data_IF_761825858521
#
_entry.id   IF_761825858521
#
_cell.length_a   1.000
_cell.length_b   1.000
_cell.length_c   1.000
_cell.angle_alpha   90.00
_cell.angle_beta   90.00
_cell.angle_gamma   90.00
#
_symmetry.space_group_name_H-M   'P 1'
#
loop_
_entity.id
_entity.type
_entity.pdbx_description
1 polymer ?
#
# COMPACT_ATOMS: atom_id res chain seq x y z
N UNK A 1 45.80 -9.35 -29.05
CA UNK A 1 44.93 -7.74 -29.16
C UNK A 1 44.19 -7.19 -27.88
N UNK A 2 44.87 -5.96 -27.98
CA UNK A 2 44.59 -5.48 -27.09
C UNK A 2 43.18 -5.46 -25.75
N UNK A 3 43.90 -5.38 -24.51
CA UNK A 3 42.60 -4.90 -23.71
C UNK A 3 42.64 -3.48 -23.54
N UNK A 4 41.60 -2.74 -23.31
CA UNK A 4 41.61 -1.60 -22.92
C UNK A 4 40.88 -1.25 -21.70
N UNK A 5 41.26 -0.77 -20.32
CA UNK A 5 41.03 -0.50 -19.17
C UNK A 5 40.69 0.72 -19.29
N UNK A 6 39.67 1.27 -18.65
CA UNK A 6 38.94 2.65 -18.42
C UNK A 6 39.19 2.56 -16.90
N UNK A 7 39.53 3.49 -16.13
CA UNK A 7 39.23 3.77 -14.82
C UNK A 7 38.54 4.96 -14.54
N UNK A 8 37.50 4.65 -13.73
CA UNK A 8 36.62 6.04 -13.54
C UNK A 8 36.90 6.34 -12.21
N UNK A 9 37.76 7.40 -11.82
CA UNK A 9 37.89 7.87 -10.16
C UNK A 9 36.30 8.73 -10.17
N UNK A 10 36.32 8.32 -8.94
CA UNK A 10 35.27 8.65 -8.02
C UNK A 10 35.57 10.27 -7.33
N UNK A 11 35.33 11.17 -6.91
CA UNK A 11 35.42 12.46 -6.45
C UNK A 11 34.75 13.03 -5.67
N UNK A 12 34.42 12.75 -3.85
CA UNK A 12 34.10 12.57 -2.87
C UNK A 12 33.66 14.32 -2.84
N UNK A 13 32.65 14.71 -2.70
CA UNK A 13 32.48 16.22 -2.43
C UNK A 13 31.96 16.36 -1.26
N UNK A 14 32.35 16.70 0.12
CA UNK A 14 31.98 16.85 1.23
C UNK A 14 32.19 18.30 1.81
N UNK A 15 30.74 18.96 1.75
CA UNK A 15 30.67 20.04 2.18
C UNK A 15 29.64 20.42 3.24
N UNK A 16 30.15 20.67 4.45
CA UNK A 16 29.79 20.51 5.76
C UNK A 16 29.61 22.43 5.86
N UNK A 17 28.60 22.45 6.00
CA UNK A 17 28.77 24.07 7.14
C UNK A 17 28.33 23.97 7.99
N UNK A 18 29.11 24.43 9.09
CA UNK A 18 29.12 24.79 10.70
C UNK A 18 28.47 26.36 10.72
N UNK A 19 27.31 26.75 11.31
CA UNK A 19 27.28 27.86 11.67
C UNK A 19 26.96 27.73 13.47
N UNK A 20 28.31 28.02 14.03
CA UNK A 20 28.30 28.47 15.62
C UNK A 20 27.66 29.89 15.58
N UNK A 21 26.48 30.30 16.19
CA UNK A 21 26.26 31.63 16.80
C UNK A 21 26.29 31.56 18.27
N UNK A 22 27.04 32.08 19.03
CA UNK A 22 27.41 32.37 20.24
C UNK A 22 26.65 33.89 20.65
N UNK A 23 25.47 33.97 21.35
CA UNK A 23 24.81 35.04 22.38
C UNK A 23 24.10 34.57 23.34
N UNK A 24 24.37 34.44 24.30
CA UNK A 24 23.91 34.97 25.94
C UNK A 24 22.34 35.15 26.41
N UNK A 25 21.97 34.47 27.22
CA UNK A 25 20.75 35.11 28.23
C UNK A 25 18.91 35.07 28.50
N UNK A 26 18.58 34.21 28.90
CA UNK A 26 17.32 34.81 29.81
C UNK A 26 16.67 34.14 29.08
N UNK A 27 16.16 32.79 30.23
CA UNK A 27 14.62 32.86 30.93
C UNK A 27 13.57 32.03 30.29
N UNK A 28 12.78 31.01 30.99
CA UNK A 28 11.50 30.75 31.01
C UNK A 28 11.26 29.05 29.87
N UNK A 29 11.23 28.22 30.78
CA UNK A 29 10.75 27.08 30.09
C UNK A 29 9.36 27.19 29.54
N UNK A 30 8.98 26.58 28.18
CA UNK A 30 8.39 25.94 27.50
C UNK A 30 8.31 24.77 26.63
N UNK A 31 8.12 23.64 26.71
CA UNK A 31 8.66 22.56 26.42
C UNK A 31 7.67 22.80 24.95
N UNK A 32 8.43 22.81 23.83
CA UNK A 32 8.07 22.70 22.49
C UNK A 32 8.01 21.30 22.15
N UNK A 33 6.77 20.63 22.62
CA UNK A 33 6.42 19.33 21.79
C UNK A 33 7.01 19.58 20.24
N UNK A 34 8.03 18.73 19.68
CA UNK A 34 8.18 18.64 18.38
C UNK A 34 6.77 18.06 17.67
N UNK A 35 6.19 18.55 16.88
CA UNK A 35 5.53 18.15 16.28
C UNK A 35 5.88 17.40 15.12
N UNK A 36 5.89 16.57 14.89
CA UNK A 36 6.53 15.38 14.08
C UNK A 36 5.13 15.71 12.72
N UNK A 37 5.85 16.22 11.63
CA UNK A 37 5.24 16.44 10.22
C UNK A 37 4.29 15.12 9.98
N UNK A 38 2.76 14.64 10.17
CA UNK A 38 2.47 13.55 9.21
C UNK A 38 2.94 13.44 8.09
N UNK A 39 3.50 12.48 7.76
CA UNK A 39 3.65 12.02 6.07
C UNK A 39 2.42 12.21 5.75
N UNK A 40 2.48 12.76 4.26
CA UNK A 40 1.48 12.49 3.85
C UNK A 40 0.79 11.14 3.29
N UNK A 41 -0.54 11.28 4.16
CA UNK A 41 -0.87 9.67 3.98
C UNK A 41 -1.59 9.55 2.66
N UNK A 42 -0.95 8.66 1.97
CA UNK A 42 -1.23 8.63 0.54
C UNK A 42 -3.14 8.06 0.99
N UNK A 43 -3.66 9.08 0.16
CA UNK A 43 -5.16 8.79 -0.09
C UNK A 43 -5.86 7.64 -0.48
N UNK A 44 -6.36 6.92 0.48
CA UNK A 44 -7.07 5.36 -0.24
C UNK A 44 -8.13 5.84 -1.40
N UNK A 45 -8.30 5.30 -2.51
CA UNK A 45 -9.30 5.35 -3.30
C UNK A 45 -10.67 5.25 -2.99
N UNK A 46 -10.48 4.75 -1.76
CA UNK A 46 -12.00 4.61 -0.96
C UNK A 46 -12.28 5.67 0.07
N UNK A 47 -11.44 6.67 0.52
CA UNK A 47 -11.75 7.79 1.31
C UNK A 47 -12.33 8.97 0.23
N UNK A 48 -13.29 8.77 0.73
CA UNK A 48 -14.52 10.52 0.42
C UNK A 48 -13.97 11.66 0.86
N UNK A 49 -13.75 12.58 -0.28
CA UNK A 49 -13.23 14.04 -0.33
C UNK A 49 -13.77 14.84 0.98
N UNK A 50 -13.07 14.54 2.06
CA UNK A 50 -13.83 15.67 3.04
C UNK A 50 -13.70 14.92 4.17
N UNK A 51 -13.90 13.50 4.24
CA UNK A 51 -13.83 12.75 5.74
C UNK A 51 -12.41 12.94 6.26
N UNK A 52 -12.68 14.49 6.70
CA UNK A 52 -11.86 15.03 8.01
C UNK A 52 -11.78 14.41 9.46
N UNK A 53 -10.93 14.25 9.83
CA UNK A 53 -10.90 13.78 11.18
C UNK A 53 -12.17 14.37 12.31
N UNK A 54 -12.97 14.81 12.21
CA UNK A 54 -14.05 15.90 13.18
C UNK A 54 -14.96 14.79 13.16
N UNK A 55 -14.85 14.28 13.06
CA UNK A 55 -16.29 12.98 13.79
C UNK A 55 -15.91 12.66 14.54
N UNK A 56 -16.93 12.58 15.98
CA UNK A 56 -16.54 12.04 17.71
C UNK A 56 -16.06 10.09 16.63
N UNK A 57 -15.49 9.71 18.35
CA UNK A 57 -15.33 8.33 17.31
C UNK A 57 -15.04 7.84 16.10
N UNK A 58 -14.78 8.52 14.69
CA UNK A 58 -14.21 8.26 13.66
C UNK A 58 -13.17 7.18 13.90
N UNK A 59 -12.36 6.96 14.78
CA UNK A 59 -11.23 6.12 14.81
C UNK A 59 -11.85 4.67 15.48
N UNK A 60 -13.04 4.80 16.28
CA UNK A 60 -13.32 3.65 17.10
C UNK A 60 -14.35 2.92 15.79
N UNK A 61 -15.02 4.08 15.17
CA UNK A 61 -16.46 3.72 14.15
C UNK A 61 -15.27 2.48 12.74
N UNK A 62 -13.44 3.30 12.43
CA UNK A 62 -13.47 2.45 11.30
C UNK A 62 -12.43 1.82 11.95
N UNK A 63 -11.94 1.10 13.27
CA UNK A 63 -11.07 0.15 13.62
C UNK A 63 -11.19 -0.44 12.86
N UNK A 64 -11.69 -1.24 12.12
CA UNK A 64 -11.65 -2.67 11.22
C UNK A 64 -11.36 -2.29 9.72
N UNK A 65 -10.54 -0.77 9.55
CA UNK A 65 -9.98 -0.51 8.69
C UNK A 65 -8.46 -0.13 8.71
N UNK A 66 -8.29 -0.47 9.75
CA UNK A 66 -6.88 -0.44 10.39
C UNK A 66 -6.24 -1.84 10.66
N UNK A 67 -5.43 -1.59 9.41
CA UNK A 67 -4.54 -2.94 8.78
C UNK A 67 -3.82 -3.15 10.31
N UNK A 68 -3.32 -4.80 10.92
CA UNK A 68 -2.81 -5.67 11.99
C UNK A 68 -0.94 -4.56 11.66
N UNK A 69 -0.25 -4.54 12.54
CA UNK A 69 1.01 -4.15 12.48
C UNK A 69 2.03 -5.73 11.61
N UNK A 70 2.89 -5.78 10.66
CA UNK A 70 3.94 -6.09 10.48
C UNK A 70 4.95 -6.36 10.94
N UNK A 71 5.48 -7.36 11.46
CA UNK A 71 6.63 -7.82 12.01
C UNK A 71 8.00 -6.66 10.98
N UNK A 72 9.20 -6.80 11.20
CA UNK A 72 10.42 -6.11 10.15
C UNK A 72 10.83 -6.99 9.39
N UNK A 73 10.68 -8.66 9.45
CA UNK A 73 11.43 -9.48 8.56
C UNK A 73 10.15 -9.29 7.44
N UNK A 74 8.73 -9.45 8.07
CA UNK A 74 7.64 -9.93 7.09
C UNK A 74 7.24 -8.73 6.21
N UNK A 75 7.92 -7.41 7.05
CA UNK A 75 7.50 -5.79 5.97
C UNK A 75 8.97 -6.18 4.94
N UNK A 76 9.28 -6.41 4.86
CA UNK A 76 10.89 -6.55 4.00
C UNK A 76 10.43 -7.70 2.96
N UNK A 77 9.94 -8.64 3.04
CA UNK A 77 9.26 -9.63 2.27
C UNK A 77 7.89 -9.47 1.64
N UNK A 78 7.23 -8.59 2.36
CA UNK A 78 6.17 -7.84 1.38
C UNK A 78 6.37 -7.28 0.48
N UNK A 79 7.32 -6.01 1.03
CA UNK A 79 7.95 -5.04 -0.13
C UNK A 79 8.91 -6.07 -1.20
N UNK A 80 9.29 -7.20 -1.19
CA UNK A 80 9.87 -7.96 -2.37
C UNK A 80 8.53 -8.16 -2.98
N UNK A 81 7.78 -8.41 -2.58
CA UNK A 81 6.34 -9.23 -3.40
C UNK A 81 5.64 -7.98 -3.68
N UNK A 82 5.34 -7.08 -3.26
CA UNK A 82 5.20 -5.79 -3.92
C UNK A 82 5.97 -5.28 -5.18
N UNK A 83 7.21 -5.32 -5.18
CA UNK A 83 8.13 -4.74 -6.26
C UNK A 83 8.22 -5.93 -7.82
N UNK A 84 7.63 -6.98 -6.76
CA UNK A 84 7.01 -7.90 -8.10
C UNK A 84 6.09 -7.81 -9.19
N UNK A 85 5.04 -7.15 -8.06
CA UNK A 85 3.20 -7.17 -8.64
C UNK A 85 3.42 -5.82 -9.18
N UNK A 86 4.20 -4.79 -9.19
CA UNK A 86 3.86 -3.02 -8.94
C UNK A 86 4.18 -3.39 -11.03
N UNK A 87 5.07 -3.62 -11.49
CA UNK A 87 5.16 -4.01 -12.90
C UNK A 87 4.48 -4.49 -13.93
N UNK A 88 4.00 -5.52 -13.07
CA UNK A 88 2.79 -6.43 -13.76
C UNK A 88 1.44 -5.36 -13.70
N UNK A 89 1.33 -4.50 -12.26
CA UNK A 89 -0.14 -3.74 -12.60
C UNK A 89 0.12 -2.42 -13.51
N UNK A 90 1.23 -2.07 -13.37
CA UNK A 90 1.46 -1.20 -14.20
C UNK A 90 1.50 -0.99 -15.81
N UNK A 91 1.85 -2.29 -16.11
CA UNK A 91 1.47 -2.32 -17.70
C UNK A 91 0.23 -3.02 -17.93
N UNK A 92 -0.68 -3.44 -16.87
CA UNK A 92 -1.84 -3.95 -16.89
C UNK A 92 -2.57 -2.64 -17.74
N UNK A 93 -2.36 -1.52 -16.68
CA UNK A 93 -3.05 -0.17 -16.25
C UNK A 93 -2.48 1.09 -17.66
N UNK A 94 -1.59 0.29 -18.23
CA UNK A 94 -0.95 0.97 -19.45
C UNK A 94 -1.79 0.46 -20.79
N UNK A 95 -2.16 -0.76 -20.78
CA UNK A 95 -2.79 -1.51 -21.86
C UNK A 95 -4.41 -1.64 -21.55
N UNK A 96 -4.58 -0.74 -21.03
CA UNK A 96 -6.19 -0.80 -20.26
C UNK A 96 -6.94 -2.07 -20.13
N UNK A 97 -6.08 -3.10 -19.79
CA UNK A 97 -6.56 -4.38 -19.41
C UNK A 97 -6.49 -4.87 -17.51
N UNK A 98 -7.30 -4.07 -16.96
CA UNK A 98 -7.64 -3.78 -15.55
C UNK A 98 -8.74 -4.77 -15.24
N UNK A 99 -9.65 -5.92 -16.20
CA UNK A 99 -10.88 -7.01 -15.50
C UNK A 99 -10.12 -7.86 -14.63
N UNK A 100 -10.78 -8.06 -13.62
CA UNK A 100 -10.50 -9.45 -12.67
C UNK A 100 -10.04 -10.55 -12.84
N UNK A 101 -10.30 -10.91 -14.48
CA UNK A 101 -9.52 -12.27 -15.08
C UNK A 101 -8.31 -12.27 -15.58
N UNK A 102 -8.06 -11.09 -16.36
CA UNK A 102 -6.79 -10.72 -17.07
C UNK A 102 -5.75 -10.52 -15.92
N UNK A 103 -6.33 -9.48 -14.71
CA UNK A 103 -5.38 -9.08 -13.39
C UNK A 103 -4.59 -10.39 -13.10
N UNK A 104 -5.97 -11.38 -12.76
CA UNK A 104 -5.32 -12.61 -12.20
C UNK A 104 -4.73 -13.83 -12.91
N UNK A 105 -4.97 -13.55 -14.36
CA UNK A 105 -3.85 -14.53 -15.35
C UNK A 105 -2.77 -14.00 -15.46
N UNK A 106 -2.41 -12.77 -15.27
CA UNK A 106 -0.97 -12.23 -15.39
C UNK A 106 0.01 -12.60 -13.66
N UNK A 107 -0.32 -12.13 -12.78
CA UNK A 107 -0.13 -11.88 -11.17
C UNK A 107 0.11 -13.56 -11.01
N UNK A 108 -0.82 -14.49 -11.06
CA UNK A 108 -0.06 -15.96 -11.56
C UNK A 108 0.70 -16.36 -12.09
N UNK A 109 1.26 -15.56 -13.06
CA UNK A 109 2.09 -15.80 -13.73
C UNK A 109 3.58 -15.38 -13.17
N UNK A 110 3.29 -14.91 -11.63
CA UNK A 110 4.70 -14.78 -10.50
C UNK A 110 4.82 -15.88 -10.16
N UNK A 111 4.13 -17.42 -9.74
CA UNK A 111 4.18 -18.09 -9.23
C UNK A 111 3.51 -18.24 -8.01
N UNK A 112 2.35 -17.33 -8.22
CA UNK A 112 1.53 -17.48 -7.06
C UNK A 112 0.50 -18.63 -7.10
N UNK A 113 -0.03 -19.24 -5.89
CA UNK A 113 -0.84 -19.98 -6.04
C UNK A 113 -2.33 -18.75 -5.45
N UNK A 114 -3.19 -19.14 -6.55
CA UNK A 114 -4.97 -18.61 -5.98
C UNK A 114 -5.29 -19.39 -4.50
N UNK A 115 -5.79 -18.53 -3.68
CA UNK A 115 -6.60 -18.99 -2.68
C UNK A 115 -7.71 -19.61 -2.92
N UNK A 116 -8.11 -21.32 -2.27
CA UNK A 116 -9.44 -21.67 -2.64
C UNK A 116 -10.21 -22.41 -1.21
N UNK A 117 -10.86 -22.39 -1.15
CA UNK A 117 -11.65 -22.39 -0.07
C UNK A 117 -12.74 -23.23 0.43
N UNK A 118 -12.89 -24.16 1.58
CA UNK A 118 -14.10 -25.22 1.04
C UNK A 118 -15.23 -24.68 1.51
N UNK A 119 -16.23 -25.62 1.59
CA UNK A 119 -17.84 -25.00 1.27
C UNK A 119 -17.99 -24.37 2.78
N UNK A 120 -17.82 -24.54 3.68
CA UNK A 120 -17.86 -23.74 5.10
C UNK A 120 -17.62 -22.17 5.28
N UNK A 121 -16.44 -21.77 4.17
CA UNK A 121 -15.04 -20.67 4.03
C UNK A 121 -13.93 -20.41 4.13
N UNK A 122 -13.58 -21.61 4.85
CA UNK A 122 -12.01 -22.27 5.21
C UNK A 122 -11.29 -22.13 4.18
N UNK A 123 -10.08 -21.72 4.24
CA UNK A 123 -9.33 -21.68 3.51
C UNK A 123 -8.22 -22.76 3.63
N UNK A 124 -8.17 -23.76 2.59
CA UNK A 124 -7.72 -24.69 2.11
C UNK A 124 -6.33 -24.53 1.60
N UNK A 125 -5.66 -23.24 1.10
CA UNK A 125 -4.73 -22.87 0.56
C UNK A 125 -4.51 -21.79 -0.24
N UNK A 126 -3.32 -21.94 -1.06
CA UNK A 126 -2.79 -20.39 -1.50
C UNK A 126 -2.65 -19.04 -0.84
N UNK A 127 -2.46 -18.22 -1.94
CA UNK A 127 -2.01 -17.08 -0.79
C UNK A 127 -2.60 -16.11 -1.64
N UNK A 128 -3.08 -15.66 -3.18
CA UNK A 128 -3.48 -15.08 -3.96
C UNK A 128 -4.68 -14.71 -4.31
N UNK A 129 -5.65 -13.40 -3.83
CA UNK A 129 -6.73 -13.55 -4.21
C UNK A 129 -6.92 -12.42 -5.25
N UNK A 130 -8.05 -12.70 -6.09
CA UNK A 130 -7.88 -11.45 -7.16
C UNK A 130 -9.62 -11.15 -7.09
N UNK A 131 -10.45 -9.60 -7.04
CA UNK A 131 -11.63 -9.16 -6.88
C UNK A 131 -12.18 -8.12 -7.78
N UNK A 132 -13.53 -8.47 -8.23
CA UNK A 132 -13.73 -7.02 -8.66
C UNK A 132 -13.41 -6.05 -7.53
N UNK A 133 -13.56 -4.65 -8.59
CA UNK A 133 -13.68 -3.47 -7.66
C UNK A 133 -14.94 -3.54 -6.47
N UNK A 134 -14.70 -2.38 -5.27
CA UNK A 134 -16.09 -2.52 -4.66
C UNK A 134 -16.81 -1.80 -5.19
N UNK A 135 -18.56 -2.46 -4.87
CA UNK A 135 -19.56 -1.35 -5.86
C UNK A 135 -19.60 -0.09 -4.32
N UNK A 136 -20.12 1.10 -5.25
CA UNK A 136 -20.70 2.38 -4.67
C UNK A 136 -21.72 2.77 -5.21
N UNK A 137 -22.68 3.27 -4.30
CA UNK A 137 -23.61 4.04 -5.12
C UNK A 137 -23.24 5.60 -5.32
N UNK A 138 -23.67 5.44 -6.97
CA UNK A 138 -23.13 6.47 -7.96
C UNK A 138 -25.02 7.07 -8.07
N UNK A 139 -25.53 8.67 -8.29
CA UNK A 139 -26.77 9.02 -8.47
C UNK A 139 -27.68 8.03 -8.09
N UNK A 140 -28.17 7.08 -7.18
CA UNK A 140 -28.70 6.60 -6.68
C UNK A 140 -28.67 5.20 -6.98
N UNK A 141 -27.74 4.47 -7.44
CA UNK A 141 -27.51 3.64 -8.36
C UNK A 141 -26.00 2.84 -7.12
N UNK A 142 -26.43 1.76 -7.31
CA UNK A 142 -25.02 0.66 -7.34
C UNK A 142 -24.33 0.40 -8.25
N UNK A 143 -22.99 0.78 -8.56
CA UNK A 143 -22.03 0.72 -9.14
C UNK A 143 -20.97 -0.38 -8.71
N UNK A 144 -20.49 -0.96 -9.41
CA UNK A 144 -19.52 -1.71 -9.55
C UNK A 144 -18.42 -1.27 -10.78
N UNK A 145 -17.08 -0.06 -10.40
CA UNK A 145 -16.49 0.37 -11.37
C UNK A 145 -15.54 -0.98 -11.86
N UNK A 146 -15.18 -0.48 -12.89
CA UNK A 146 -13.93 -1.62 -13.99
C UNK A 146 -12.83 -1.32 -12.88
N UNK A 147 -12.03 -2.38 -12.80
CA UNK A 147 -10.78 -2.72 -12.15
C UNK A 147 -11.13 -4.07 -11.62
N UNK A 148 -9.54 -4.28 -10.81
CA UNK A 148 -9.71 -5.36 -9.86
C UNK A 148 -8.43 -5.34 -8.70
N UNK A 149 -9.05 -5.59 -7.73
CA UNK A 149 -8.30 -5.98 -6.53
C UNK A 149 -7.45 -6.85 -6.12
N UNK A 150 -5.97 -6.46 -5.75
CA UNK A 150 -5.41 -7.96 -5.69
C UNK A 150 -4.65 -7.91 -4.18
N UNK A 151 -5.12 -8.99 -3.66
CA UNK A 151 -4.65 -9.20 -2.07
C UNK A 151 -3.68 -10.68 -2.15
N UNK A 152 -2.20 -10.33 -1.91
CA UNK A 152 -1.33 -11.95 -1.35
C UNK A 152 -1.04 -11.27 -0.09
N UNK A 153 -1.15 -12.83 0.20
CA UNK A 153 -0.75 -12.80 1.73
C UNK A 153 0.79 -13.57 1.48
N UNK A 154 1.48 -12.53 2.32
CA UNK A 154 3.06 -12.87 2.07
C UNK A 154 3.41 -14.04 3.84
N UNK A 155 3.45 -13.04 4.64
CA UNK A 155 2.79 -13.96 5.78
C UNK A 155 1.86 -13.48 6.63
N UNK A 156 1.65 -14.31 7.89
CA UNK A 156 0.22 -14.10 8.80
C UNK A 156 -0.30 -12.63 9.08
N UNK A 157 1.13 -11.78 9.40
CA UNK A 157 1.07 -10.74 9.52
C UNK A 157 1.58 -9.59 8.69
N UNK A 158 1.27 -10.03 7.23
CA UNK A 158 1.94 -9.19 6.22
C UNK A 158 1.26 -9.23 4.99
N UNK A 159 0.52 -8.42 4.32
CA UNK A 159 -0.07 -8.78 2.81
C UNK A 159 0.67 -7.57 2.17
N UNK A 160 0.66 -8.22 0.80
CA UNK A 160 0.53 -6.70 -0.27
C UNK A 160 -0.99 -6.64 -0.46
N UNK A 161 -1.69 -5.25 -0.60
CA UNK A 161 -2.86 -5.00 -1.10
C UNK A 161 -2.61 -3.83 -2.32
N UNK A 162 -3.50 -4.13 -3.33
CA UNK A 162 -3.10 -3.43 -4.46
C UNK A 162 -4.29 -3.60 -5.29
N UNK A 163 -4.39 -2.46 -6.11
CA UNK A 163 -5.41 -2.60 -7.31
C UNK A 163 -4.96 -1.94 -8.61
N UNK A 164 -5.53 -2.23 -9.57
CA UNK A 164 -5.68 -1.23 -10.72
C UNK A 164 -7.28 -1.33 -11.61
N UNK A 165 -7.56 0.03 -12.04
CA UNK A 165 -8.53 0.20 -12.44
C UNK A 165 -7.94 1.77 -13.53
N UNK A 166 -9.53 2.12 -14.18
CA UNK A 166 -8.92 3.07 -15.87
C UNK A 166 -8.47 4.41 -15.02
N UNK A 167 -8.40 4.73 -13.86
CA UNK A 167 -7.76 6.11 -13.46
C UNK A 167 -6.70 5.66 -13.10
N UNK A 168 -6.31 4.42 -11.89
CA UNK A 168 -4.67 4.48 -11.89
C UNK A 168 -4.53 2.73 -11.16
N UNK A 169 -3.19 2.68 -10.59
CA UNK A 169 -2.59 1.60 -10.33
C UNK A 169 -2.18 1.81 -8.63
N UNK A 170 -2.45 0.83 -7.68
CA UNK A 170 -1.38 1.04 -6.60
C UNK A 170 -1.07 -0.17 -5.53
N UNK A 171 0.37 -0.38 -5.57
CA UNK A 171 0.43 -1.47 -5.12
C UNK A 171 1.08 -1.02 -3.18
N UNK A 172 0.13 -1.61 -2.03
CA UNK A 172 0.88 -1.11 -0.94
C UNK A 172 1.09 -2.06 0.31
N UNK A 173 1.96 -2.11 0.99
CA UNK A 173 2.23 -2.89 1.78
C UNK A 173 1.47 -2.88 3.56
N UNK A 174 1.36 -4.03 4.13
CA UNK A 174 0.07 -3.66 5.43
C UNK A 174 0.30 -4.97 5.75
N UNK A 175 -0.22 -4.88 7.41
CA UNK A 175 -1.30 -6.12 7.58
C UNK A 175 -2.18 -6.58 7.47
N UNK A 176 -2.87 -7.60 7.33
CA UNK A 176 -3.92 -7.91 7.57
C UNK A 176 -5.18 -7.35 8.22
N UNK A 177 -6.41 -6.90 7.48
CA UNK A 177 -7.26 -5.95 8.14
C UNK A 177 -8.06 -7.39 9.00
N UNK A 178 -8.53 -6.86 10.06
CA UNK A 178 -9.20 -8.11 10.86
C UNK A 178 -10.37 -8.52 10.10
N UNK A 179 -11.59 -7.99 9.18
CA UNK A 179 -12.29 -8.88 8.53
C UNK A 179 -12.09 -9.34 7.19
N UNK A 180 -11.26 -8.65 6.86
CA UNK A 180 -10.73 -8.77 5.14
C UNK A 180 -9.63 -9.59 4.84
N UNK A 181 -8.77 -9.56 5.32
CA UNK A 181 -7.45 -10.32 5.34
C UNK A 181 -6.55 -8.97 4.45
N UNK A 182 -5.99 -9.68 3.34
CA UNK A 182 -5.09 -8.96 2.84
C UNK A 182 -6.20 -7.62 1.70
N UNK A 183 -7.52 -6.99 1.96
CA UNK A 183 -8.06 -6.44 1.34
C UNK A 183 -8.27 -4.96 1.82
N UNK A 184 -8.25 -3.87 1.76
CA UNK A 184 -9.00 -2.82 2.43
C UNK A 184 -10.50 -3.10 2.14
N UNK A 185 -11.22 -2.68 3.55
CA UNK A 185 -12.40 -2.89 3.36
C UNK A 185 -12.83 -1.87 3.17
N UNK A 186 -14.34 -1.26 2.72
CA UNK A 186 -15.36 -0.33 2.67
C UNK A 186 -15.04 0.23 3.22
N UNK A 187 -15.51 1.98 3.30
CA UNK A 187 -15.80 2.59 4.22
C UNK A 187 -17.47 2.13 4.70
N UNK A 188 -17.60 2.26 6.10
CA UNK A 188 -18.60 1.98 6.67
C UNK A 188 -19.90 3.43 6.23
N UNK A 189 -20.82 3.28 6.12
CA UNK A 189 -21.69 3.58 5.98
C UNK A 189 -22.06 4.75 7.43
#
# INVERSE_FOLDING_TARGET
MAALVVLATVSLGACGTERVTTGATGGTTAQEGTSATPSPSVASPYVEPGAGEGAPHYRENNGFRIPGDMSAASAKDAQREAARIEPVLKRLWQQGAWDPKTVRAAVLKLGYQEESFDAQGNLLGGTLLVKPMNSRFENGREVTPEGARVGLRVHDDACVTAFVQKTNYQVSTNGPYPETGCFEPMAGH
#
